data_IF_119350273824
#
_entry.id   IF_119350273824
#
_cell.length_a   1.000
_cell.length_b   1.000
_cell.length_c   1.000
_cell.angle_alpha   90.00
_cell.angle_beta   90.00
_cell.angle_gamma   90.00
#
_symmetry.space_group_name_H-M   'P 1'
#
loop_
_entity.id
_entity.type
_entity.pdbx_description
1 polymer ?
#
# COMPACT_ATOMS: atom_id res chain seq x y z
N UNK A 1 31.84 17.35 34.44
CA UNK A 1 32.84 17.74 33.29
C UNK A 1 33.33 16.44 32.72
N UNK A 2 33.20 16.42 31.39
CA UNK A 2 34.13 15.76 30.53
C UNK A 2 33.56 16.34 29.29
N UNK A 3 34.32 16.99 28.27
CA UNK A 3 33.89 17.26 26.97
C UNK A 3 34.34 16.17 26.09
N UNK A 4 33.43 15.47 25.26
CA UNK A 4 34.27 14.93 24.01
C UNK A 4 33.91 15.84 22.91
N UNK A 5 34.73 16.05 22.08
CA UNK A 5 35.44 16.15 20.83
C UNK A 5 35.39 15.66 20.04
N UNK A 6 34.64 15.68 19.00
CA UNK A 6 34.78 15.01 17.69
C UNK A 6 35.31 16.38 16.48
N UNK A 7 36.69 15.22 16.15
CA UNK A 7 37.24 16.33 15.21
C UNK A 7 36.81 15.61 13.56
N UNK A 8 36.61 16.87 12.83
CA UNK A 8 36.06 16.73 11.16
C UNK A 8 37.80 17.15 10.49
N UNK A 9 37.80 15.60 9.54
CA UNK A 9 38.81 15.62 8.47
C UNK A 9 38.10 16.13 7.40
N UNK A 10 38.07 16.75 6.48
CA UNK A 10 37.36 16.39 5.26
C UNK A 10 38.86 16.43 4.09
N UNK A 11 38.51 15.51 3.20
CA UNK A 11 39.38 15.41 2.14
C UNK A 11 39.09 15.62 0.92
N UNK A 12 39.77 17.05 0.25
CA UNK A 12 39.46 17.50 -0.77
C UNK A 12 40.53 16.72 -2.11
N UNK A 13 39.53 16.63 -3.12
CA UNK A 13 39.94 15.84 -4.06
C UNK A 13 40.18 17.15 -5.24
N UNK A 14 40.66 17.87 -5.82
CA UNK A 14 40.64 18.41 -6.88
C UNK A 14 41.23 17.48 -8.11
N UNK A 15 40.50 17.47 -9.04
CA UNK A 15 41.01 16.76 -10.62
C UNK A 15 41.07 17.98 -11.62
N UNK A 16 41.85 18.00 -12.52
CA UNK A 16 42.30 18.52 -13.38
C UNK A 16 41.60 18.79 -14.77
N UNK A 17 41.22 19.60 -15.52
CA UNK A 17 41.06 19.75 -16.73
C UNK A 17 41.85 19.50 -17.59
N UNK A 18 41.83 18.65 -19.18
CA UNK A 18 42.33 19.42 -20.28
C UNK A 18 42.07 18.65 -21.50
N UNK A 19 41.91 19.70 -22.46
CA UNK A 19 41.10 19.76 -23.61
C UNK A 19 41.75 19.36 -24.75
N UNK A 20 41.67 19.06 -26.08
CA UNK A 20 42.06 18.94 -27.05
C UNK A 20 40.77 18.49 -28.48
N UNK A 21 41.24 19.49 -29.19
CA UNK A 21 40.71 19.04 -30.17
C UNK A 21 40.92 18.45 -31.51
N UNK A 22 40.55 17.80 -32.57
CA UNK A 22 41.44 17.74 -34.03
C UNK A 22 40.57 17.69 -35.15
N UNK A 23 40.31 18.36 -36.42
CA UNK A 23 39.67 18.43 -37.04
C UNK A 23 39.62 17.36 -38.42
N UNK A 24 39.21 16.97 -38.87
CA UNK A 24 38.95 16.34 -40.62
C UNK A 24 38.48 15.61 -41.28
N UNK A 25 37.06 15.65 -42.04
CA UNK A 25 36.98 15.65 -43.74
C UNK A 25 36.81 14.77 -43.99
N UNK A 26 35.62 14.03 -44.31
CA UNK A 26 34.87 14.21 -46.12
C UNK A 26 34.91 13.17 -46.54
N UNK A 27 33.93 12.35 -46.64
CA UNK A 27 33.48 11.54 -48.07
C UNK A 27 32.35 10.75 -47.63
N UNK A 28 30.98 11.21 -48.19
CA UNK A 28 30.57 11.32 -49.42
C UNK A 28 30.32 9.91 -50.20
N UNK A 29 29.01 9.75 -50.14
CA UNK A 29 28.17 8.97 -51.41
C UNK A 29 26.76 9.25 -51.41
N UNK A 30 26.16 9.38 -51.95
CA UNK A 30 24.73 9.84 -52.18
C UNK A 30 23.42 8.95 -53.15
N UNK A 31 22.67 9.05 -52.44
CA UNK A 31 21.40 9.14 -53.15
C UNK A 31 20.71 7.86 -54.04
N UNK A 32 19.36 7.35 -53.85
CA UNK A 32 18.18 8.40 -53.62
C UNK A 32 16.89 7.62 -52.82
N UNK A 33 16.11 9.14 -52.60
CA UNK A 33 14.61 8.92 -51.84
C UNK A 33 13.67 8.73 -53.19
N UNK A 34 12.62 7.71 -52.69
CA UNK A 34 11.32 8.67 -53.17
C UNK A 34 10.05 7.05 -53.26
N UNK A 35 9.15 7.10 -53.12
CA UNK A 35 8.37 7.72 -52.10
C UNK A 35 7.07 7.07 -51.63
N UNK A 36 6.17 7.12 -50.44
CA UNK A 36 4.49 7.15 -50.36
C UNK A 36 4.37 5.72 -49.37
N UNK A 37 3.74 5.99 -47.91
CA UNK A 37 2.85 6.11 -47.54
C UNK A 37 2.14 5.94 -46.50
N UNK A 38 1.35 7.05 -46.15
CA UNK A 38 1.02 7.11 -44.15
C UNK A 38 0.09 6.08 -44.33
N UNK A 39 0.04 5.26 -43.61
CA UNK A 39 -0.60 4.29 -42.80
C UNK A 39 -0.05 4.29 -41.44
N UNK A 40 -1.82 5.14 -40.46
CA UNK A 40 -2.06 5.33 -39.49
C UNK A 40 -2.59 3.99 -38.50
N UNK A 41 -1.44 4.01 -37.54
CA UNK A 41 -1.60 2.50 -36.76
C UNK A 41 -0.68 3.55 -35.52
N UNK A 42 -2.19 2.67 -34.56
CA UNK A 42 -1.85 3.66 -33.35
C UNK A 42 -1.28 2.44 -32.60
N UNK A 43 -0.17 2.31 -32.47
CA UNK A 43 0.88 1.94 -31.90
C UNK A 43 1.05 2.30 -30.67
N UNK A 44 0.37 1.10 -29.65
CA UNK A 44 0.39 1.24 -27.83
C UNK A 44 1.93 1.16 -27.64
N UNK A 45 2.90 1.96 -27.59
CA UNK A 45 4.08 2.61 -27.18
C UNK A 45 3.89 1.60 -25.82
N UNK A 46 3.45 0.59 -25.00
CA UNK A 46 4.38 0.30 -23.74
C UNK A 46 5.32 0.58 -23.15
N UNK A 47 5.61 1.86 -23.14
CA UNK A 47 6.67 2.25 -22.27
C UNK A 47 6.64 1.71 -20.83
N UNK A 48 7.67 1.01 -20.49
CA UNK A 48 7.49 0.41 -19.41
C UNK A 48 7.61 1.10 -18.23
N UNK A 49 6.58 0.66 -17.66
CA UNK A 49 6.11 1.59 -16.23
C UNK A 49 7.24 1.54 -15.36
N UNK A 50 7.81 2.49 -15.07
CA UNK A 50 8.96 2.74 -13.78
C UNK A 50 8.82 1.40 -12.93
N UNK A 51 9.50 0.65 -12.76
CA UNK A 51 9.01 -0.21 -11.72
C UNK A 51 9.27 0.59 -9.95
N UNK A 52 8.69 1.48 -9.16
CA UNK A 52 8.59 1.73 -8.32
C UNK A 52 8.45 1.40 -7.27
N UNK A 53 9.43 0.53 -6.51
CA UNK A 53 8.96 -0.09 -5.83
C UNK A 53 8.14 0.95 -5.02
N UNK A 54 6.85 0.16 -3.86
CA UNK A 54 6.37 0.56 -2.89
C UNK A 54 6.94 0.91 -1.85
N UNK A 55 6.83 2.14 -1.62
CA UNK A 55 7.55 2.85 -0.67
C UNK A 55 7.19 2.01 1.12
N UNK A 56 8.68 1.93 1.64
CA UNK A 56 8.39 1.09 2.83
C UNK A 56 7.77 1.90 4.01
N UNK A 57 6.74 1.28 4.53
CA UNK A 57 5.57 1.70 5.42
C UNK A 57 5.44 1.05 6.77
N UNK A 58 5.77 1.98 8.12
CA UNK A 58 5.14 1.43 9.29
C UNK A 58 4.18 0.44 9.51
N UNK A 59 3.22 0.19 8.79
CA UNK A 59 1.75 -0.27 8.41
C UNK A 59 1.45 -0.46 7.31
N UNK A 60 -0.29 -0.39 6.99
CA UNK A 60 -1.00 -0.18 5.94
C UNK A 60 -1.21 0.25 4.87
N UNK A 61 -1.17 0.48 3.84
CA UNK A 61 -1.79 0.84 2.38
C UNK A 61 -2.50 2.30 3.48
N UNK A 62 -2.72 2.92 2.81
CA UNK A 62 -3.59 4.28 2.87
C UNK A 62 -5.64 3.09 2.71
N UNK A 63 -6.56 2.87 3.62
CA UNK A 63 -7.42 2.19 3.65
C UNK A 63 -8.88 2.60 2.65
N UNK A 64 -8.37 4.09 2.48
CA UNK A 64 -10.29 4.39 2.06
C UNK A 64 -10.02 4.56 0.62
N UNK A 65 -10.71 4.39 -0.01
CA UNK A 65 -10.73 5.45 -1.58
C UNK A 65 -11.26 6.58 -1.96
N UNK A 66 -11.44 7.35 -0.52
CA UNK A 66 -11.86 9.15 -0.68
C UNK A 66 -10.67 9.93 -0.10
N UNK A 67 -10.83 11.10 -0.64
CA UNK A 67 -9.22 12.04 -0.60
C UNK A 67 -9.67 11.98 1.33
N UNK A 68 -8.46 12.29 2.16
CA UNK A 68 -9.39 12.79 3.50
C UNK A 68 -9.19 14.18 3.85
N UNK A 69 -9.17 15.05 3.00
CA UNK A 69 -9.42 16.32 2.62
C UNK A 69 -10.60 16.87 2.18
N UNK A 70 -10.55 16.54 0.62
CA UNK A 70 -11.31 16.65 -0.01
C UNK A 70 -12.88 15.67 0.15
N UNK A 71 -12.52 14.70 0.69
CA UNK A 71 -13.63 13.76 0.26
C UNK A 71 -14.17 13.13 -0.73
N UNK A 72 -13.33 13.58 -1.96
CA UNK A 72 -13.73 13.08 -3.23
C UNK A 72 -12.81 11.89 -3.58
N UNK A 73 -13.32 11.42 -4.49
CA UNK A 73 -12.57 9.61 -4.87
C UNK A 73 -11.51 9.72 -5.19
N UNK A 74 -10.55 8.99 -4.63
CA UNK A 74 -9.35 9.01 -5.46
C UNK A 74 -9.35 8.10 -6.74
N UNK A 75 -8.39 9.20 -7.42
CA UNK A 75 -8.88 8.45 -8.98
C UNK A 75 -9.73 9.38 -9.86
N UNK A 76 -10.15 10.44 -9.22
CA UNK A 76 -11.36 10.47 -10.17
C UNK A 76 -10.32 12.02 -10.75
N UNK A 77 -8.94 12.56 -10.26
CA UNK A 77 -8.19 13.86 -10.61
C UNK A 77 -6.91 13.54 -11.15
N UNK A 78 -7.06 12.03 -11.74
CA UNK A 78 -5.28 10.92 -11.78
C UNK A 78 -5.06 10.12 -10.60
N UNK A 79 -3.53 10.01 -10.99
CA UNK A 79 -3.29 9.20 -10.21
C UNK A 79 -3.09 9.63 -8.69
N UNK A 80 -3.40 8.93 -7.34
CA UNK A 80 -3.31 9.95 -6.17
C UNK A 80 -1.76 10.04 -5.84
N UNK A 81 -1.87 11.68 -5.36
CA UNK A 81 -0.79 11.74 -4.01
C UNK A 81 -0.40 11.22 -2.93
N UNK A 82 0.59 10.13 -3.05
CA UNK A 82 0.86 9.43 -1.80
C UNK A 82 2.02 10.31 -0.93
N UNK A 83 1.55 10.43 0.03
CA UNK A 83 2.79 11.19 1.17
C UNK A 83 2.51 9.96 2.47
N UNK A 84 3.58 10.02 2.69
CA UNK A 84 3.98 9.89 4.11
C UNK A 84 4.27 10.34 5.74
N UNK A 85 3.33 10.22 6.54
CA UNK A 85 3.31 10.52 8.01
C UNK A 85 3.58 10.14 8.85
N UNK A 86 4.94 10.39 9.56
CA UNK A 86 5.29 9.36 10.84
C UNK A 86 5.47 7.60 10.34
N UNK A 87 5.80 7.53 9.19
CA UNK A 87 5.69 5.69 8.45
C UNK A 87 4.36 5.88 8.31
N UNK A 88 3.20 6.61 8.50
CA UNK A 88 1.67 6.14 7.77
C UNK A 88 1.60 6.58 6.68
N UNK A 89 1.22 5.74 5.58
CA UNK A 89 0.75 6.09 3.92
C UNK A 89 -0.59 7.23 4.34
N UNK A 90 -0.62 8.10 3.58
CA UNK A 90 -2.02 8.93 3.49
C UNK A 90 -1.77 9.08 1.67
N UNK A 91 -2.73 9.12 1.31
CA UNK A 91 -3.53 9.32 -0.37
C UNK A 91 -4.15 10.54 -0.65
N UNK A 92 -3.94 11.31 -1.24
CA UNK A 92 -4.66 12.39 -1.59
C UNK A 92 -5.37 12.53 -2.87
N UNK A 93 -6.45 12.99 -3.22
CA UNK A 93 -6.86 13.03 -5.12
C UNK A 93 -5.84 14.29 -5.70
N UNK A 94 -5.60 15.41 -5.60
CA UNK A 94 -4.66 16.33 -6.23
C UNK A 94 -3.34 16.90 -5.33
N UNK A 95 -2.51 17.45 -5.97
CA UNK A 95 -1.20 18.11 -5.28
C UNK A 95 -1.66 18.80 -4.17
N UNK A 96 -2.87 19.71 -4.31
CA UNK A 96 -3.52 20.66 -4.09
C UNK A 96 -3.84 20.32 -2.05
N UNK A 97 -4.07 19.06 -2.46
CA UNK A 97 -4.72 18.24 -0.71
C UNK A 97 -3.64 17.56 0.33
N UNK A 98 -2.57 17.76 0.37
CA UNK A 98 -1.29 17.61 1.34
C UNK A 98 -1.11 18.66 2.24
N UNK A 99 -1.04 19.82 1.49
CA UNK A 99 -0.57 21.32 1.98
C UNK A 99 -1.54 21.78 3.19
N UNK A 100 -2.81 21.57 2.41
CA UNK A 100 -4.29 21.74 3.72
C UNK A 100 -4.38 20.65 4.78
N UNK A 101 -4.43 19.15 4.49
CA UNK A 101 -3.81 18.14 5.44
C UNK A 101 -2.55 18.83 6.65
N UNK A 102 -1.56 19.30 6.09
CA UNK A 102 -0.46 19.84 6.97
C UNK A 102 -0.47 20.82 7.61
N UNK A 103 -2.00 21.50 6.94
CA UNK A 103 -1.77 23.20 8.07
C UNK A 103 -2.50 23.06 9.20
N UNK A 104 -3.21 21.88 9.85
CA UNK A 104 -3.43 21.32 11.00
C UNK A 104 -3.23 20.05 11.17
N UNK A 105 -1.83 19.68 11.09
CA UNK A 105 -1.69 17.70 10.73
C UNK A 105 -2.10 16.55 11.78
N UNK A 106 -2.53 17.51 13.28
CA UNK A 106 -2.96 16.66 14.24
C UNK A 106 -4.39 16.86 14.26
N UNK A 107 -4.62 17.79 13.77
CA UNK A 107 -6.23 17.65 13.94
C UNK A 107 -6.86 16.92 12.47
N UNK A 108 -6.03 17.01 11.64
CA UNK A 108 -6.13 16.01 10.52
C UNK A 108 -6.38 14.38 10.64
N UNK A 109 -4.99 14.24 11.36
CA UNK A 109 -4.51 12.79 11.36
C UNK A 109 -5.79 12.34 12.43
N UNK A 110 -5.94 12.73 13.54
CA UNK A 110 -7.21 12.38 14.45
C UNK A 110 -8.75 11.72 14.07
N UNK A 111 -8.96 12.93 13.02
CA UNK A 111 -9.86 12.63 12.15
C UNK A 111 -10.01 11.19 10.89
N UNK A 112 -8.91 11.53 10.47
CA UNK A 112 -8.38 9.83 9.69
C UNK A 112 -8.49 8.89 10.92
N UNK A 113 -8.14 9.25 11.94
CA UNK A 113 -8.10 7.70 12.81
C UNK A 113 -9.11 7.39 13.00
N UNK A 114 -10.38 8.50 13.72
CA UNK A 114 -11.60 8.35 13.92
C UNK A 114 -12.39 7.78 12.95
N UNK A 115 -11.92 8.05 11.62
CA UNK A 115 -12.92 6.89 10.37
C UNK A 115 -12.03 5.42 10.40
N UNK A 116 -10.95 5.28 10.64
CA UNK A 116 -10.14 3.81 10.94
C UNK A 116 -10.47 3.26 12.16
N UNK A 117 -10.67 3.94 13.27
CA UNK A 117 -11.24 2.86 14.31
C UNK A 117 -12.38 3.06 14.18
N UNK A 118 -13.93 3.32 13.58
CA UNK A 118 -15.06 3.13 13.40
C UNK A 118 -15.11 2.51 12.19
N UNK A 119 -14.36 2.18 11.42
CA UNK A 119 -14.37 1.38 9.98
C UNK A 119 -13.42 -0.18 10.17
N UNK A 120 -12.54 0.00 11.44
CA UNK A 120 -12.12 -0.96 11.71
C UNK A 120 -12.40 -1.61 13.56
N UNK A 121 -13.05 -0.91 14.18
CA UNK A 121 -13.63 -1.31 15.85
C UNK A 121 -14.54 -2.65 15.45
N UNK A 122 -15.55 -3.24 14.30
CA UNK A 122 -16.47 -4.03 14.39
C UNK A 122 -15.63 -4.69 13.62
N UNK A 123 -14.74 -5.10 13.38
CA UNK A 123 -13.98 -5.96 12.58
C UNK A 123 -12.79 -6.57 13.70
N UNK A 124 -12.54 -6.06 14.79
CA UNK A 124 -11.22 -5.98 15.68
C UNK A 124 -11.56 -7.80 16.33
N UNK A 125 -10.38 -9.20 15.81
CA UNK A 125 -10.29 -10.22 16.44
C UNK A 125 -10.17 -10.65 17.67
N UNK A 126 -9.81 -9.51 18.38
CA UNK A 126 -9.22 -9.95 20.09
C UNK A 126 -10.13 -9.64 20.46
N UNK A 127 -10.40 -10.00 21.74
CA UNK A 127 -11.13 -9.72 23.14
C UNK A 127 -10.26 -9.45 24.53
N UNK A 128 -9.17 -9.53 24.21
CA UNK A 128 -7.63 -9.36 24.63
C UNK A 128 -6.74 -8.04 24.86
N UNK A 129 -5.88 -7.76 24.89
CA UNK A 129 -5.04 -6.19 24.99
C UNK A 129 -3.75 -7.28 24.16
N UNK A 130 -3.62 -6.79 22.87
CA UNK A 130 -2.66 -6.96 21.82
C UNK A 130 -1.10 -7.20 22.95
N UNK A 131 -0.66 -6.67 23.55
CA UNK A 131 0.31 -6.30 24.33
C UNK A 131 0.68 -7.45 25.70
N UNK A 132 -0.27 -7.48 26.71
CA UNK A 132 -0.40 -8.12 27.68
C UNK A 132 -1.12 -9.19 27.76
N UNK A 133 -2.05 -9.73 26.68
CA UNK A 133 -3.12 -10.77 26.49
C UNK A 133 -4.44 -10.82 27.84
N UNK A 134 -4.60 -10.08 28.32
CA UNK A 134 -5.11 -9.69 29.77
C UNK A 134 -6.33 -9.53 28.82
N UNK A 135 -8.14 -9.44 29.32
CA UNK A 135 -8.85 -9.04 29.32
C UNK A 135 -9.00 -7.95 28.56
N UNK A 136 -9.84 -6.76 27.37
CA UNK A 136 -10.16 -5.80 27.31
C UNK A 136 -10.63 -5.12 28.25
N UNK A 137 -10.66 -4.24 28.56
CA UNK A 137 -12.25 -3.36 29.76
C UNK A 137 -13.18 -2.92 28.57
N UNK A 138 -14.20 -2.78 29.07
CA UNK A 138 -15.53 -2.37 28.22
C UNK A 138 -15.16 -0.94 27.19
N UNK A 139 -13.92 -0.10 27.65
CA UNK A 139 -13.63 0.66 26.62
C UNK A 139 -11.94 0.70 26.79
N UNK A 140 -12.12 0.18 25.54
CA UNK A 140 -10.27 -0.27 25.75
C UNK A 140 -9.94 1.23 25.18
N UNK A 141 -8.08 1.50 25.94
CA UNK A 141 -7.03 1.77 24.84
C UNK A 141 -7.17 1.91 23.31
N UNK A 142 -8.01 2.75 22.77
CA UNK A 142 -7.35 2.69 21.72
C UNK A 142 -6.54 3.54 20.64
N UNK A 143 -5.89 3.09 19.59
CA UNK A 143 -4.73 4.11 18.74
C UNK A 143 -4.86 3.55 17.42
N UNK A 144 -4.41 4.48 16.59
CA UNK A 144 -3.75 3.45 15.25
C UNK A 144 -1.95 4.25 15.00
N UNK A 145 -1.85 2.69 14.42
CA UNK A 145 -0.25 2.43 13.93
C UNK A 145 -0.19 1.97 13.01
N UNK A 146 0.15 3.34 11.78
CA UNK A 146 0.19 2.56 10.49
C UNK A 146 -1.25 2.63 9.76
N UNK A 147 -2.39 3.34 9.91
CA UNK A 147 -3.46 2.62 9.38
C UNK A 147 -4.32 1.72 9.61
N UNK A 148 -3.73 1.43 10.83
CA UNK A 148 -4.40 -0.06 11.72
C UNK A 148 -4.82 0.25 12.97
N UNK A 149 -5.90 -0.02 13.11
CA UNK A 149 -6.55 -0.22 14.81
C UNK A 149 -5.89 -0.97 16.15
N UNK A 150 -4.87 -0.97 17.09
CA UNK A 150 -4.76 -1.44 17.97
C UNK A 150 -5.60 -1.02 19.16
N UNK A 151 -5.99 -2.06 19.97
CA UNK A 151 -6.49 -1.65 21.73
C UNK A 151 -5.75 -2.48 22.59
N UNK A 152 -5.72 -1.67 23.20
CA UNK A 152 -4.84 -2.53 24.11
C UNK A 152 -5.61 -2.13 25.94
N UNK A 153 -5.52 -2.56 27.04
CA UNK A 153 -6.16 -2.24 27.95
C UNK A 153 -6.06 -0.87 28.73
N UNK A 154 -4.46 -0.50 28.78
CA UNK A 154 -4.44 0.57 29.07
C UNK A 154 -3.52 1.47 28.17
N UNK A 155 -3.58 2.82 28.44
CA UNK A 155 -2.07 3.72 27.99
C UNK A 155 -1.21 3.28 28.30
N UNK A 156 -0.43 3.02 29.54
CA UNK A 156 0.77 2.47 29.53
C UNK A 156 1.05 1.39 29.21
N UNK A 157 0.32 0.59 28.33
CA UNK A 157 0.98 -0.78 27.22
C UNK A 157 1.35 0.08 25.81
N UNK A 158 1.56 1.40 25.56
CA UNK A 158 1.72 1.54 24.09
C UNK A 158 2.85 1.70 24.42
N UNK A 159 3.81 1.49 25.43
CA UNK A 159 5.03 2.07 25.39
C UNK A 159 5.93 0.91 25.54
N UNK A 160 5.05 -0.42 25.81
CA UNK A 160 5.64 -1.91 25.20
C UNK A 160 4.94 -1.90 23.81
N UNK A 161 4.28 -2.07 23.75
CA UNK A 161 3.89 -2.24 22.00
C UNK A 161 5.09 -1.49 21.29
N UNK A 162 5.64 -0.10 21.26
CA UNK A 162 6.23 0.77 21.02
C UNK A 162 8.02 0.19 20.65
N UNK A 163 8.15 -0.59 21.71
CA UNK A 163 9.57 -1.50 21.47
C UNK A 163 9.60 -2.19 20.39
N UNK A 164 8.52 -3.13 19.92
CA UNK A 164 8.61 -3.74 18.64
C UNK A 164 6.96 -4.01 17.75
N UNK A 165 6.77 -2.60 17.55
CA UNK A 165 5.57 -2.55 17.04
C UNK A 165 5.12 -4.10 15.72
N UNK A 166 6.47 -4.27 15.07
CA UNK A 166 6.16 -5.36 14.48
C UNK A 166 5.62 -7.13 14.96
N UNK A 167 6.25 -7.05 15.69
CA UNK A 167 6.13 -8.21 16.29
C UNK A 167 4.49 -8.28 16.51
N UNK A 168 4.00 -6.86 17.34
CA UNK A 168 2.50 -6.76 17.47
C UNK A 168 1.90 -6.98 16.64
N UNK A 169 2.12 -6.06 15.60
CA UNK A 169 0.93 -6.19 14.50
C UNK A 169 1.39 -7.25 13.83
N UNK A 170 2.72 -8.23 13.76
CA UNK A 170 2.31 -9.59 13.18
C UNK A 170 1.12 -10.81 13.81
N UNK A 171 0.74 -10.28 15.37
CA UNK A 171 0.04 -10.93 16.30
C UNK A 171 -0.81 -10.93 16.12
N UNK A 172 -1.58 -9.30 15.60
CA UNK A 172 -3.22 -8.59 15.53
C UNK A 172 -3.30 -9.63 14.20
N UNK A 173 -2.23 -9.33 12.85
CA UNK A 173 -2.41 -10.08 11.56
C UNK A 173 -3.09 -11.48 11.92
N UNK A 174 -1.93 -12.14 12.56
CA UNK A 174 -2.43 -14.06 13.15
C UNK A 174 -3.57 -14.00 13.31
N UNK A 175 -4.24 -13.19 14.57
CA UNK A 175 -6.02 -13.11 14.91
C UNK A 175 -6.84 -13.24 14.08
N UNK A 176 -6.52 -11.97 13.12
CA UNK A 176 -7.16 -11.68 11.57
C UNK A 176 -7.40 -13.26 10.64
N UNK A 177 -6.54 -13.57 10.35
CA UNK A 177 -6.65 -14.48 9.76
C UNK A 177 -7.65 -16.08 10.40
N UNK A 178 -7.05 -15.69 11.74
CA UNK A 178 -7.57 -17.34 12.76
C UNK A 178 -9.09 -16.98 12.62
N UNK A 179 -9.39 -15.77 12.79
CA UNK A 179 -11.34 -15.28 12.99
C UNK A 179 -11.89 -15.43 11.57
N UNK A 180 -10.70 -14.81 10.37
CA UNK A 180 -11.61 -14.25 9.13
C UNK A 180 -11.10 -15.61 8.24
N UNK A 181 -10.33 -16.49 8.44
CA UNK A 181 -10.09 -17.68 7.68
C UNK A 181 -10.83 -18.78 7.67
N UNK A 182 -11.95 -18.40 8.80
CA UNK A 182 -12.59 -20.32 8.93
C UNK A 182 -13.91 -20.65 7.91
N UNK A 183 -14.39 -19.38 7.66
CA UNK A 183 -15.42 -19.16 6.92
C UNK A 183 -15.11 -18.07 5.43
N UNK A 184 -13.88 -18.36 5.05
CA UNK A 184 -13.46 -16.87 4.07
C UNK A 184 -14.46 -17.72 2.93
N UNK A 185 -14.92 -16.14 2.75
CA UNK A 185 -16.31 -16.28 1.74
C UNK A 185 -15.53 -16.41 0.23
N UNK A 186 -14.66 -16.27 -0.45
CA UNK A 186 -14.20 -16.26 -1.58
C UNK A 186 -13.76 -18.06 -2.34
N UNK A 187 -14.03 -17.97 -3.24
CA UNK A 187 -13.44 -19.25 -3.48
C UNK A 187 -12.38 -19.13 -4.37
N UNK A 188 -12.10 -17.66 -5.63
CA UNK A 188 -11.41 -17.25 -6.43
C UNK A 188 -10.55 -16.27 -5.45
N UNK A 189 -9.26 -16.05 -6.41
CA UNK A 189 -8.51 -14.99 -5.95
C UNK A 189 -9.28 -13.57 -6.19
N UNK A 190 -8.94 -12.81 -5.72
CA UNK A 190 -9.64 -10.89 -5.78
C UNK A 190 -8.86 -10.36 -6.75
N UNK A 191 -7.92 -11.08 -6.80
CA UNK A 191 -6.76 -10.07 -7.96
C UNK A 191 -7.39 -10.52 -9.26
N UNK A 192 -6.57 -11.73 -9.11
CA UNK A 192 -6.29 -12.71 -10.75
C UNK A 192 -7.57 -13.28 -10.96
N UNK A 193 -8.58 -13.67 -10.16
CA UNK A 193 -10.00 -14.56 -10.52
C UNK A 193 -9.62 -16.06 -10.18
N UNK A 194 -8.39 -16.15 -10.22
CA UNK A 194 -8.53 -17.78 -10.30
C UNK A 194 -8.50 -18.65 -9.62
N UNK A 195 -8.95 -19.73 -9.42
CA UNK A 195 -9.02 -20.32 -8.43
C UNK A 195 -8.12 -20.96 -7.35
N UNK A 196 -8.51 -20.90 -6.00
CA UNK A 196 -7.20 -21.39 -5.08
C UNK A 196 -6.85 -22.84 -5.27
N UNK A 197 -5.68 -23.15 -4.98
CA UNK A 197 -5.40 -24.85 -5.04
C UNK A 197 -4.91 -24.94 -6.65
N UNK A 198 -4.84 -23.80 -7.49
CA UNK A 198 -4.52 -24.27 -8.73
C UNK A 198 -2.64 -24.53 -8.79
N UNK A 199 -2.43 -24.38 -10.25
CA UNK A 199 -1.02 -23.71 -10.48
C UNK A 199 -0.19 -22.93 -9.96
N UNK A 200 -0.10 -21.90 -9.35
CA UNK A 200 0.02 -20.62 -8.22
C UNK A 200 0.03 -21.10 -6.86
N UNK A 201 0.28 -22.85 -6.54
CA UNK A 201 0.32 -23.24 -5.38
C UNK A 201 -0.76 -22.98 -4.55
N UNK A 202 0.07 -22.77 -2.85
CA UNK A 202 -1.42 -22.58 -1.73
C UNK A 202 -1.22 -21.11 -1.35
N UNK A 203 -2.68 -20.57 -1.27
CA UNK A 203 -3.06 -19.66 -1.27
C UNK A 203 -2.15 -18.38 -0.21
N UNK A 204 -2.00 -16.94 -0.61
CA UNK A 204 -1.22 -16.34 0.74
C UNK A 204 -2.42 -15.64 1.31
N UNK A 205 -2.42 -15.29 2.44
CA UNK A 205 -3.10 -14.67 3.38
C UNK A 205 -2.60 -13.19 3.42
N UNK A 206 -3.14 -12.17 3.23
CA UNK A 206 -2.31 -10.66 3.36
C UNK A 206 -3.76 -10.11 4.42
N UNK A 207 -3.51 -9.26 5.36
CA UNK A 207 -3.86 -8.54 6.16
C UNK A 207 -3.85 -6.74 5.91
N UNK A 208 -5.09 -6.39 5.71
CA UNK A 208 -5.01 -4.94 5.08
C UNK A 208 -6.18 -4.12 6.25
N UNK A 209 -6.31 -3.32 6.71
CA UNK A 209 -7.03 -2.32 7.37
C UNK A 209 -7.68 -3.42 8.10
N UNK A 210 -7.26 -4.28 9.10
CA UNK A 210 -8.23 -4.91 9.85
C UNK A 210 -9.03 -6.42 8.76
N UNK A 211 -8.65 -6.56 7.74
CA UNK A 211 -9.46 -8.17 6.72
C UNK A 211 -8.75 -8.77 6.17
N UNK A 212 -8.92 -9.83 6.56
CA UNK A 212 -8.46 -10.68 5.18
C UNK A 212 -8.52 -10.68 3.88
N UNK A 213 -7.66 -10.16 3.16
CA UNK A 213 -7.61 -10.87 1.26
C UNK A 213 -7.20 -11.88 1.31
N UNK A 214 -7.11 -13.01 1.04
CA UNK A 214 -6.57 -14.04 0.34
C UNK A 214 -6.57 -14.08 -0.99
N UNK A 215 -5.30 -13.97 -1.40
CA UNK A 215 -4.52 -14.20 -3.16
C UNK A 215 -3.69 -15.67 -3.25
N UNK A 216 -3.88 -15.70 -4.60
CA UNK A 216 -3.38 -16.97 -5.35
C UNK A 216 -1.91 -17.24 -4.93
N UNK A 217 -0.95 -15.76 -5.22
CA UNK A 217 0.36 -15.83 -5.17
C UNK A 217 1.14 -14.46 -4.65
N UNK A 218 2.03 -14.45 -3.90
CA UNK A 218 2.69 -13.40 -3.50
C UNK A 218 2.85 -11.98 -4.52
N UNK A 219 2.83 -12.58 -5.76
CA UNK A 219 2.78 -11.00 -6.79
C UNK A 219 1.40 -10.51 -6.68
N UNK A 220 0.51 -10.87 -6.46
CA UNK A 220 -0.79 -10.03 -5.96
C UNK A 220 -0.87 -9.35 -5.26
N UNK A 221 0.04 -9.00 -4.20
CA UNK A 221 0.54 -8.12 -3.19
C UNK A 221 0.44 -6.72 -3.56
N UNK A 222 1.18 -6.44 -4.77
CA UNK A 222 1.57 -5.22 -5.83
C UNK A 222 0.23 -4.55 -5.97
N UNK A 223 -0.71 -5.42 -6.64
CA UNK A 223 -1.79 -5.02 -7.09
C UNK A 223 -3.14 -4.47 -5.70
N UNK A 224 -2.68 -5.27 -5.32
CA UNK A 224 -3.58 -4.79 -3.64
C UNK A 224 -3.27 -3.51 -3.14
N UNK A 225 -1.56 -3.39 -2.80
CA UNK A 225 -0.77 -2.38 -2.71
C UNK A 225 -1.36 -1.14 -3.41
N UNK A 226 -1.08 -0.90 -4.68
CA UNK A 226 -1.90 -0.35 -5.63
C UNK A 226 -2.99 0.51 -5.27
N UNK A 227 -3.97 -0.35 -5.06
CA UNK A 227 -5.54 0.34 -4.70
C UNK A 227 -6.20 -0.87 -3.54
N UNK A 228 -5.86 -0.70 -2.54
CA UNK A 228 -6.04 -1.53 -1.44
C UNK A 228 -7.57 -1.37 -1.02
N UNK A 229 -8.23 -0.18 -1.44
CA UNK A 229 -9.34 0.32 -1.08
C UNK A 229 -10.60 -0.47 -2.13
N UNK A 230 -9.75 -0.90 -3.05
CA UNK A 230 -10.75 -1.81 -4.01
C UNK A 230 -10.54 -3.18 -3.85
N UNK A 231 -9.89 -3.55 -3.05
CA UNK A 231 -9.45 -5.28 -2.53
C UNK A 231 -10.06 -5.31 -1.20
N UNK A 232 -10.43 -3.89 -0.29
CA UNK A 232 -10.98 -4.17 0.93
C UNK A 232 -12.19 -4.25 0.89
N UNK A 233 -12.68 -3.19 -0.65
CA UNK A 233 -14.49 -3.26 -0.90
C UNK A 233 -14.75 -4.71 -1.11
N UNK A 234 -14.04 -5.64 -1.73
CA UNK A 234 -14.48 -6.84 -1.94
C UNK A 234 -14.79 -7.75 -1.13
N UNK A 235 -13.54 -7.63 0.00
CA UNK A 235 -13.42 -8.06 1.14
C UNK A 235 -14.66 -8.03 1.92
N UNK A 236 -14.88 -7.09 2.01
CA UNK A 236 -16.33 -6.51 2.75
C UNK A 236 -17.31 -6.79 2.38
N UNK A 237 -17.52 -6.75 0.89
CA UNK A 237 -19.22 -7.48 -0.18
C UNK A 237 -18.92 -8.84 0.60
N UNK A 238 -17.50 -10.05 0.12
CA UNK A 238 -17.95 -10.56 0.31
C UNK A 238 -18.30 -11.40 1.48
N UNK A 239 -17.71 -10.74 2.74
CA UNK A 239 -18.40 -11.53 4.24
C UNK A 239 -19.98 -11.14 4.13
N UNK A 240 -20.69 -9.93 3.12
CA UNK A 240 -21.40 -9.36 3.12
C UNK A 240 -22.90 -10.48 2.64
N UNK A 241 -21.89 -11.76 2.07
CA UNK A 241 -22.58 -12.92 1.08
C UNK A 241 -22.91 -12.15 -0.49
N UNK A 242 -22.01 -10.75 -1.29
CA UNK A 242 -21.90 -10.29 -2.08
C UNK A 242 -20.74 -10.34 -2.34
N UNK A 243 -20.56 -11.72 -3.62
CA UNK A 243 -19.32 -11.96 -4.62
C UNK A 243 -19.64 -11.79 -6.06
N UNK A 244 -18.27 -10.78 -6.48
CA UNK A 244 -17.79 -10.40 -7.40
C UNK A 244 -18.02 -11.29 -8.63
N UNK A 245 -18.43 -11.07 -9.97
CA UNK A 245 -17.72 -12.53 -10.84
C UNK A 245 -17.46 -13.33 -11.24
N UNK A 246 -17.50 -14.56 -11.21
CA UNK A 246 -17.04 -15.81 -11.35
C UNK A 246 -16.46 -16.31 -10.17
N UNK A 247 -17.20 -16.15 -8.71
CA UNK A 247 -16.91 -16.84 -7.51
C UNK A 247 -18.08 -17.98 -7.47
N UNK A 248 -18.60 -18.35 -8.50
CA UNK A 248 -19.24 -19.99 -8.74
C UNK A 248 -18.23 -20.89 -9.15
N UNK A 249 -18.26 -21.77 -8.34
CA UNK A 249 -16.91 -23.09 -8.20
C UNK A 249 -17.46 -23.37 -9.63
N UNK A 250 -18.74 -23.47 -10.17
CA UNK A 250 -19.44 -24.29 -11.29
C UNK A 250 -19.31 -24.16 -12.71
N UNK A 251 -18.35 -22.28 -12.89
CA UNK A 251 -17.92 -22.31 -14.27
C UNK A 251 -16.67 -22.23 -14.55
N UNK A 252 -15.85 -22.82 -15.64
CA UNK A 252 -14.45 -22.57 -16.10
C UNK A 252 -14.35 -21.62 -16.56
N UNK A 253 -13.52 -20.42 -15.97
CA UNK A 253 -13.44 -19.41 -17.51
C UNK A 253 -12.71 -20.19 -18.44
N UNK A 254 -13.63 -19.51 -19.11
CA UNK A 254 -12.65 -19.20 -20.95
C UNK A 254 -11.87 -18.03 -20.90
N UNK A 255 -10.59 -18.31 -20.86
CA UNK A 255 -9.59 -17.26 -21.88
C UNK A 255 -9.61 -17.20 -23.11
N UNK A 256 -10.82 -15.95 -23.57
CA UNK A 256 -10.51 -15.91 -24.96
C UNK A 256 -9.39 -15.30 -25.71
#
# INVERSE_FOLDING_TARGET
MLRNQFTIVSAALAVLAGSASALAQHDGHKAPAQPKQHDHQPGHADKPADTAKAPERAGDPYPFDTCPISGEKLGSMGEPFVKMYEGREVRFCCDGCPPRFEKDLAASTAKLDEKIVKDQAPLYPLKTSLVTDKDLPAKPYEFVYGNRLVRLGAEAEKAEFSKDPKRYMAVLDKAVVAEQGKNYPLTRCPVSGEAYGGEMGEPVDLVYAGRLIRVCCKSCKKDIEKNPAKFIAIADAARKGEHPPGQDASKPHRHK
#
